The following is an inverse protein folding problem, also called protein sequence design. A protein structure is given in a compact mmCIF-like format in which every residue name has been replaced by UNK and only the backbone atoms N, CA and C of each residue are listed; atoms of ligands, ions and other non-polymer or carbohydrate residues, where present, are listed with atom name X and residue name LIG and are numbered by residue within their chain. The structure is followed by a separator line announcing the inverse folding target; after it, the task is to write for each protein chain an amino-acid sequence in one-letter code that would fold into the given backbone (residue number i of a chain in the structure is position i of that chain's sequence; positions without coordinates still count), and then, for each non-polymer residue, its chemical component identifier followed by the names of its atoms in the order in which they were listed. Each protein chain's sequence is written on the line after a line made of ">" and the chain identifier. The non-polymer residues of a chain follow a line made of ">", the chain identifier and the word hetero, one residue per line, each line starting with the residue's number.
data_IF_591505128026
#
_entry.id   IF_591505128026
#
_cell.length_a   1.000
_cell.length_b   1.000
_cell.length_c   1.000
_cell.angle_alpha   90.00
_cell.angle_beta   90.00
_cell.angle_gamma   90.00
#
_symmetry.space_group_name_H-M   'P 1'
#
loop_
_entity.id
_entity.type
_entity.pdbx_description
1 polymer ?
#
# COMPACT_ATOMS: atom_id res chain seq x y z
N UNK A 1 0.26 -8.13 -16.45
CA UNK A 1 1.31 -7.39 -16.64
C UNK A 1 2.13 -8.78 -17.02
N UNK A 2 1.96 -9.84 -17.76
CA UNK A 2 2.96 -10.59 -18.42
C UNK A 2 3.97 -10.38 -19.02
N UNK A 3 5.33 -10.31 -18.72
CA UNK A 3 6.27 -10.17 -19.49
C UNK A 3 7.56 -9.14 -19.60
N UNK A 4 7.18 -8.09 -18.92
CA UNK A 4 8.28 -7.15 -18.55
C UNK A 4 9.39 -7.50 -17.39
N UNK A 5 10.72 -7.22 -17.31
CA UNK A 5 11.74 -7.56 -16.70
C UNK A 5 11.36 -6.20 -15.21
N UNK A 6 11.22 -6.70 -14.28
CA UNK A 6 10.63 -5.25 -13.62
C UNK A 6 12.12 -4.76 -12.96
N UNK A 7 13.56 -5.20 -13.97
CA UNK A 7 15.01 -4.15 -13.72
C UNK A 7 14.61 -3.36 -14.63
N UNK A 8 13.80 -4.02 -15.70
CA UNK A 8 13.84 -2.63 -16.67
C UNK A 8 12.37 -1.05 -16.49
N UNK A 9 11.79 -1.69 -15.20
CA UNK A 9 10.79 -0.42 -15.32
C UNK A 9 11.18 1.35 -15.23
N UNK A 10 12.31 0.61 -14.28
CA UNK A 10 12.63 2.08 -14.02
C UNK A 10 14.54 2.10 -13.88
N UNK A 11 14.82 3.43 -14.00
CA UNK A 11 16.30 3.12 -13.86
C UNK A 11 16.52 4.42 -12.84
N UNK A 12 18.04 4.71 -13.06
CA UNK A 12 18.75 5.71 -11.97
C UNK A 12 18.45 6.96 -11.87
N UNK A 13 18.12 7.40 -13.64
CA UNK A 13 17.27 8.77 -13.87
C UNK A 13 16.06 9.54 -13.63
N UNK A 14 15.00 8.27 -12.85
CA UNK A 14 13.80 8.18 -12.63
C UNK A 14 13.98 8.25 -11.34
N UNK A 15 14.70 7.70 -10.35
CA UNK A 15 15.28 8.51 -9.01
C UNK A 15 15.97 9.96 -8.57
N UNK A 16 17.10 10.33 -9.98
CA UNK A 16 17.26 11.57 -10.39
C UNK A 16 16.64 12.73 -10.05
N UNK A 17 15.16 12.24 -11.15
CA UNK A 17 14.58 13.34 -11.48
C UNK A 17 13.79 13.45 -10.27
N UNK A 18 12.93 12.86 -9.37
CA UNK A 18 12.69 12.39 -8.36
C UNK A 18 13.23 13.71 -7.31
N UNK A 19 14.12 13.61 -6.98
CA UNK A 19 15.15 14.03 -6.15
C UNK A 19 15.69 15.77 -6.91
N UNK A 20 15.31 15.55 -8.30
CA UNK A 20 15.36 17.38 -8.51
C UNK A 20 13.89 17.84 -8.27
N UNK A 21 12.77 16.98 -8.28
CA UNK A 21 11.69 17.81 -7.81
C UNK A 21 11.21 17.72 -6.38
N UNK A 22 12.43 17.89 -5.69
CA UNK A 22 12.47 17.81 -3.91
C UNK A 22 11.41 16.45 -3.61
N UNK A 23 11.91 15.69 -3.73
CA UNK A 23 11.06 13.95 -3.51
C UNK A 23 12.03 13.55 -2.15
N UNK A 24 11.57 13.13 -0.94
CA UNK A 24 12.79 12.49 -0.34
C UNK A 24 12.37 11.09 0.28
N UNK A 25 11.06 10.40 -0.13
CA UNK A 25 10.97 9.32 0.16
C UNK A 25 10.36 8.51 -1.22
N UNK A 26 10.83 7.67 -1.33
CA UNK A 26 10.02 6.09 -2.60
C UNK A 26 9.42 5.40 -1.72
N UNK A 27 8.45 4.80 -2.29
CA UNK A 27 7.88 2.90 -1.80
C UNK A 27 8.06 2.05 -2.64
N UNK A 28 8.56 1.26 -2.81
CA UNK A 28 9.05 0.37 -3.22
C UNK A 28 8.26 -1.02 -3.54
N UNK A 29 6.86 -1.14 -4.00
CA UNK A 29 6.38 -1.69 -4.35
C UNK A 29 6.64 -3.17 -4.90
N UNK A 30 6.80 -4.80 -3.75
CA UNK A 30 7.14 -5.62 -4.27
C UNK A 30 6.23 -6.96 -4.30
N UNK A 31 6.79 -7.84 -4.84
CA UNK A 31 5.60 -8.92 -5.06
C UNK A 31 6.84 -10.45 -4.79
N UNK A 32 6.25 -10.83 -3.69
CA UNK A 32 6.86 -12.23 -3.20
C UNK A 32 7.33 -13.04 -3.75
N UNK A 33 6.55 -13.10 -5.26
CA UNK A 33 6.99 -14.36 -5.80
C UNK A 33 8.59 -13.90 -6.48
N UNK A 34 8.81 -12.89 -5.94
CA UNK A 34 10.11 -12.27 -7.04
C UNK A 34 11.54 -12.93 -5.36
N UNK A 35 11.18 -13.36 -4.53
CA UNK A 35 11.73 -13.76 -2.92
C UNK A 35 12.03 -15.46 -3.04
N UNK A 36 11.14 -15.75 -4.29
CA UNK A 36 11.64 -17.41 -4.33
C UNK A 36 12.86 -17.14 -5.22
N UNK A 37 13.65 -16.50 -5.74
CA UNK A 37 14.86 -16.47 -6.31
C UNK A 37 15.29 -14.99 -5.92
N UNK A 38 16.66 -14.70 -6.19
CA UNK A 38 17.76 -13.57 -5.90
C UNK A 38 17.00 -12.14 -6.18
N UNK A 39 15.90 -12.30 -7.29
CA UNK A 39 15.08 -11.02 -7.79
C UNK A 39 14.65 -9.78 -7.09
N UNK A 40 14.26 -10.80 -5.84
CA UNK A 40 13.52 -9.14 -4.60
C UNK A 40 14.56 -8.77 -4.09
N UNK A 41 15.74 -9.21 -4.15
CA UNK A 41 16.56 -8.60 -3.14
C UNK A 41 17.30 -7.53 -4.38
N UNK A 42 17.61 -8.35 -5.30
CA UNK A 42 18.43 -7.37 -6.27
C UNK A 42 17.75 -5.98 -6.67
N UNK A 43 16.38 -6.74 -6.83
CA UNK A 43 15.68 -5.06 -6.98
C UNK A 43 15.59 -4.05 -5.74
N UNK A 44 15.44 -4.52 -4.77
CA UNK A 44 15.79 -3.70 -3.04
C UNK A 44 16.72 -3.04 -3.20
N UNK A 45 18.19 -4.06 -3.71
CA UNK A 45 19.40 -3.53 -3.66
C UNK A 45 19.90 -2.07 -4.80
N UNK A 46 19.21 -2.98 -6.09
CA UNK A 46 19.43 -1.72 -6.88
C UNK A 46 18.84 -0.48 -6.51
N UNK A 47 17.41 -0.33 -5.80
CA UNK A 47 16.57 1.12 -5.76
C UNK A 47 17.32 1.56 -4.57
N UNK A 48 17.94 0.80 -3.40
CA UNK A 48 18.29 1.64 -2.52
C UNK A 48 19.85 1.90 -2.93
N UNK A 49 20.57 1.75 -4.28
CA UNK A 49 22.11 2.78 -4.40
C UNK A 49 21.92 3.51 -4.87
N UNK A 50 20.51 3.81 -5.35
CA UNK A 50 19.69 4.91 -6.42
C UNK A 50 19.86 6.13 -5.49
N UNK A 51 18.73 5.73 -4.38
CA UNK A 51 18.66 6.25 -3.34
C UNK A 51 19.64 7.38 -2.50
N UNK A 52 20.50 5.90 -2.23
CA UNK A 52 21.85 6.85 -1.50
C UNK A 52 22.63 7.79 -2.14
N UNK A 53 22.49 7.57 -3.35
CA UNK A 53 23.46 8.58 -4.35
C UNK A 53 22.56 10.19 -4.42
N UNK A 54 21.33 10.08 -4.29
CA UNK A 54 20.25 11.18 -4.45
C UNK A 54 20.09 11.62 -2.94
N UNK A 55 19.66 10.98 -1.75
CA UNK A 55 19.69 11.51 -0.40
C UNK A 55 18.05 11.04 -0.17
N UNK A 56 17.56 10.05 -1.00
CA UNK A 56 16.10 9.79 -0.74
C UNK A 56 16.37 8.68 0.03
N UNK A 57 15.24 8.58 0.45
CA UNK A 57 14.84 7.12 1.41
C UNK A 57 13.82 6.52 0.57
N UNK A 58 13.96 4.85 1.10
CA UNK A 58 13.16 3.70 0.58
C UNK A 58 12.35 3.42 1.70
N UNK A 59 11.10 2.82 1.73
CA UNK A 59 10.05 2.20 2.33
C UNK A 59 10.07 1.25 1.31
N UNK A 60 10.16 -0.16 1.76
CA UNK A 60 10.08 -1.33 1.40
C UNK A 60 8.81 -1.64 1.52
N UNK A 61 8.51 -2.38 1.11
CA UNK A 61 6.29 -2.19 0.59
C UNK A 61 6.23 -4.05 0.32
N UNK A 62 5.63 -4.44 0.84
CA UNK A 62 5.00 -6.11 0.08
C UNK A 62 3.65 -5.67 -0.56
N UNK A 63 3.82 -5.76 -1.39
CA UNK A 63 2.13 -5.16 -2.49
C UNK A 63 1.66 -6.67 -2.97
N UNK A 64 2.02 -7.80 -3.00
CA UNK A 64 1.30 -9.30 -3.18
C UNK A 64 2.18 -10.44 -2.09
N UNK A 65 1.31 -10.72 -1.39
CA UNK A 65 1.94 -11.47 0.05
C UNK A 65 1.64 -13.30 -0.98
N UNK A 66 2.49 -13.73 -0.34
CA UNK A 66 2.16 -15.44 0.11
C UNK A 66 0.81 -15.71 0.56
N UNK A 67 0.18 -16.39 -0.36
CA UNK A 67 0.19 -17.23 -1.59
C UNK A 67 -0.31 -16.10 -2.95
N UNK A 68 -0.98 -15.70 -2.62
CA UNK A 68 -1.20 -14.37 -3.83
C UNK A 68 -0.21 -14.42 -5.23
N UNK A 69 -1.17 -14.92 -6.07
CA UNK A 69 -0.41 -14.56 -7.96
C UNK A 69 -0.39 -13.01 -8.32
N UNK A 70 -1.19 -12.37 -7.52
CA UNK A 70 -2.05 -10.75 -7.95
C UNK A 70 -2.45 -10.62 -6.69
N UNK A 71 -2.13 -8.71 -6.91
CA UNK A 71 -2.85 -8.06 -5.54
C UNK A 71 -4.64 -8.29 -5.68
N UNK A 72 -4.86 -8.00 -4.22
CA UNK A 72 -6.39 -8.16 -3.92
C UNK A 72 -7.10 -9.71 -3.59
N UNK A 73 -5.89 -10.86 -4.32
CA UNK A 73 -6.50 -12.34 -4.33
C UNK A 73 -7.04 -12.45 -2.28
N UNK A 74 -6.10 -11.83 -1.62
CA UNK A 74 -6.57 -12.26 -0.34
C UNK A 74 -6.30 -13.45 0.40
N UNK A 75 -5.59 -14.44 -0.32
CA UNK A 75 -5.81 -16.01 -0.30
C UNK A 75 -5.33 -16.01 1.00
N UNK A 76 -4.22 -15.40 1.70
CA UNK A 76 -3.87 -15.90 2.91
C UNK A 76 -4.42 -15.76 4.44
N UNK A 77 -5.55 -15.53 4.12
CA UNK A 77 -6.59 -15.20 5.26
C UNK A 77 -7.00 -16.59 5.38
N UNK A 78 -6.76 -17.14 6.73
CA UNK A 78 -7.50 -19.05 6.84
C UNK A 78 -6.53 -19.96 6.70
N UNK A 79 -5.16 -19.08 5.71
CA UNK A 79 -3.95 -20.10 5.46
C UNK A 79 -2.77 -19.84 6.24
N UNK A 80 -2.97 -20.67 7.91
CA UNK A 80 -1.59 -20.62 8.44
C UNK A 80 -0.19 -20.37 7.99
N UNK A 81 -0.01 -21.97 6.50
CA UNK A 81 1.67 -22.12 6.21
C UNK A 81 1.78 -20.65 5.26
N UNK A 82 0.50 -20.08 4.50
CA UNK A 82 1.00 -18.88 4.10
C UNK A 82 1.23 -17.79 4.97
N UNK A 83 0.51 -17.45 5.93
CA UNK A 83 0.98 -16.52 6.88
C UNK A 83 2.25 -17.31 7.80
N UNK A 84 2.33 -18.64 7.60
CA UNK A 84 3.97 -18.48 8.04
C UNK A 84 5.54 -17.77 7.10
N UNK A 85 4.89 -18.44 6.00
CA UNK A 85 5.68 -18.18 5.46
C UNK A 85 5.92 -16.58 4.91
N UNK A 86 4.96 -15.69 4.82
CA UNK A 86 4.74 -14.39 4.98
C UNK A 86 5.93 -13.89 6.28
N UNK A 87 5.43 -13.91 7.15
CA UNK A 87 6.55 -13.75 8.67
C UNK A 87 8.24 -14.18 8.21
N UNK A 88 8.43 -15.38 7.65
CA UNK A 88 9.70 -16.09 7.73
C UNK A 88 10.14 -15.09 6.77
N UNK A 89 9.22 -14.37 5.59
CA UNK A 89 10.22 -13.33 4.89
C UNK A 89 10.11 -12.05 4.94
N UNK A 90 9.36 -11.63 5.63
CA UNK A 90 9.49 -10.41 6.78
C UNK A 90 10.56 -10.63 7.39
N UNK A 91 11.03 -11.82 8.51
CA UNK A 91 12.18 -11.80 8.98
C UNK A 91 13.40 -11.80 8.31
N UNK A 92 13.33 -12.34 7.06
CA UNK A 92 14.47 -12.63 5.62
C UNK A 92 14.99 -10.97 5.25
N UNK A 93 14.16 -10.36 4.87
CA UNK A 93 14.07 -8.92 4.57
C UNK A 93 14.82 -8.00 5.99
N UNK A 94 14.03 -8.21 6.83
CA UNK A 94 14.36 -7.52 7.63
C UNK A 94 15.84 -7.62 8.56
N UNK A 95 16.25 -9.09 8.53
CA UNK A 95 17.12 -9.22 9.00
C UNK A 95 18.69 -8.23 7.82
N UNK A 96 18.80 -8.71 6.24
CA UNK A 96 18.99 -8.14 5.57
C UNK A 96 19.55 -6.66 5.34
N UNK A 97 18.49 -6.21 5.69
CA UNK A 97 18.64 -4.65 5.73
C UNK A 97 18.84 -3.57 7.24
N UNK A 98 18.30 -4.78 8.40
CA UNK A 98 18.62 -3.95 9.66
C UNK A 98 19.66 -2.73 9.89
N UNK A 99 20.47 -2.64 8.98
CA UNK A 99 21.60 -1.82 9.33
C UNK A 99 22.21 -0.98 8.19
N UNK A 100 20.82 -0.70 7.43
CA UNK A 100 20.43 0.03 5.81
C UNK A 100 20.27 1.19 6.21
N UNK A 101 21.09 2.21 6.25
CA UNK A 101 20.50 3.68 6.62
C UNK A 101 19.62 4.26 5.48
N UNK A 102 19.50 3.90 4.17
CA UNK A 102 18.51 4.17 2.75
C UNK A 102 17.23 3.81 3.20
N UNK A 103 16.97 2.71 4.14
CA UNK A 103 15.68 2.44 4.36
C UNK A 103 14.95 3.33 5.52
N UNK A 104 13.67 3.44 4.99
CA UNK A 104 12.99 4.49 5.79
C UNK A 104 12.27 3.21 6.78
N UNK A 105 12.06 2.41 6.08
CA UNK A 105 11.26 1.21 7.06
C UNK A 105 10.48 0.06 6.14
N UNK A 106 9.53 -0.48 7.00
CA UNK A 106 9.08 -1.69 6.15
C UNK A 106 7.43 -1.59 6.35
N UNK A 107 6.70 -1.39 4.97
CA UNK A 107 4.92 -1.28 4.80
C UNK A 107 4.83 -2.77 5.04
N UNK A 108 4.06 -3.51 5.40
CA UNK A 108 3.99 -4.68 6.28
C UNK A 108 3.04 -5.50 4.86
N UNK A 109 2.26 -4.88 4.51
CA UNK A 109 1.13 -5.13 3.79
C UNK A 109 0.35 -4.08 3.14
N UNK A 110 0.43 -4.09 1.65
CA UNK A 110 -0.72 -3.26 1.37
C UNK A 110 -1.94 -3.56 0.99
N UNK A 111 -2.84 -2.94 1.47
CA UNK A 111 -4.13 -2.87 1.46
C UNK A 111 -5.02 -4.54 1.68
N UNK A 112 -4.81 -4.30 2.61
CA UNK A 112 -4.73 -5.85 3.35
C UNK A 112 -6.80 -6.19 3.18
N UNK A 113 -7.05 -7.14 2.87
CA UNK A 113 -8.56 -7.39 2.75
C UNK A 113 -8.69 -8.68 3.41
N UNK A 114 -8.96 -8.72 5.18
CA UNK A 114 -9.28 -9.60 5.71
C UNK A 114 -11.06 -9.97 5.74
N UNK A 115 -11.33 -11.35 5.51
CA UNK A 115 -12.33 -11.78 6.47
C UNK A 115 -13.00 -10.93 7.76
N UNK A 116 -12.41 -11.21 8.53
CA UNK A 116 -12.50 -10.13 9.72
C UNK A 116 -11.18 -9.20 10.06
N UNK A 117 -11.64 -8.18 10.37
CA UNK A 117 -10.44 -7.19 10.78
C UNK A 117 -9.43 -7.33 11.62
N UNK A 118 -9.69 -8.09 13.05
CA UNK A 118 -9.68 -8.81 13.82
C UNK A 118 -7.97 -9.68 13.38
N UNK A 119 -8.18 -10.31 12.07
CA UNK A 119 -7.27 -11.38 11.70
C UNK A 119 -6.07 -10.16 10.91
N UNK A 120 -6.15 -9.24 10.50
CA UNK A 120 -5.40 -7.86 10.21
C UNK A 120 -4.34 -7.17 11.11
N UNK A 121 -4.96 -7.19 12.21
CA UNK A 121 -4.11 -6.63 13.61
C UNK A 121 -3.42 -7.92 14.31
N UNK A 122 -3.91 -9.25 14.16
CA UNK A 122 -3.23 -10.34 14.59
C UNK A 122 -1.91 -10.34 13.93
N UNK A 123 -2.34 -10.58 12.51
CA UNK A 123 -1.14 -11.04 11.64
C UNK A 123 0.00 -10.03 11.15
N UNK A 124 -0.95 -8.44 11.54
CA UNK A 124 0.48 -7.05 11.78
C UNK A 124 1.52 -7.68 12.93
N UNK A 125 0.68 -7.57 14.13
CA UNK A 125 1.52 -7.60 15.58
C UNK A 125 1.94 -9.17 15.36
N UNK A 126 2.22 -9.98 14.36
CA UNK A 126 2.88 -10.86 14.27
C UNK A 126 4.16 -10.88 13.55
N UNK A 127 3.94 -9.77 12.35
CA UNK A 127 4.98 -9.57 12.00
C UNK A 127 5.74 -8.48 12.35
N UNK A 128 5.37 -7.64 12.74
CA UNK A 128 5.86 -6.91 13.96
C UNK A 128 6.95 -6.88 14.99
N UNK A 129 6.53 -8.56 15.59
CA UNK A 129 7.49 -9.50 16.27
C UNK A 129 8.41 -10.09 15.73
N UNK A 130 8.39 -10.53 14.20
CA UNK A 130 8.92 -11.05 13.14
C UNK A 130 10.07 -10.32 13.50
N UNK A 131 9.69 -9.24 12.39
CA UNK A 131 10.76 -7.75 12.05
C UNK A 131 11.58 -7.66 13.06
N UNK A 132 10.90 -7.25 14.73
CA UNK A 132 11.88 -6.73 15.41
C UNK A 132 12.47 -7.69 16.37
N UNK A 133 12.71 -9.09 15.40
CA UNK A 133 13.46 -10.04 16.34
C UNK A 133 14.70 -10.15 15.73
N UNK A 134 14.68 -9.17 14.73
CA UNK A 134 16.08 -8.92 13.79
C UNK A 134 16.52 -7.57 13.63
N UNK A 135 15.88 -6.91 13.26
CA UNK A 135 15.78 -5.29 13.35
C UNK A 135 15.28 -4.49 14.27
N UNK A 136 15.73 -3.44 14.61
CA UNK A 136 15.24 -3.10 16.00
C UNK A 136 15.39 -1.10 15.83
N UNK A 137 15.75 -0.82 14.32
CA UNK A 137 15.73 0.62 13.73
C UNK A 137 15.03 0.94 13.33
N UNK A 138 14.49 0.36 12.14
CA UNK A 138 13.34 0.77 11.09
C UNK A 138 12.52 1.30 11.55
N UNK A 139 11.50 2.36 10.81
CA UNK A 139 10.37 2.18 10.93
C UNK A 139 9.27 1.42 10.24
N UNK A 140 8.57 0.34 11.54
CA UNK A 140 7.08 -0.33 10.49
C UNK A 140 6.12 0.37 10.13
N UNK A 141 5.76 0.47 9.02
CA UNK A 141 4.28 0.77 8.63
C UNK A 141 3.42 -0.38 8.57
N UNK A 142 2.05 0.29 9.03
CA UNK A 142 1.27 -0.86 9.66
C UNK A 142 -0.29 0.00 8.77
N UNK A 143 -0.87 -0.18 7.83
CA UNK A 143 -1.66 0.30 7.42
C UNK A 143 -3.13 -0.07 8.01
N UNK A 144 -3.78 1.13 7.84
CA UNK A 144 -5.18 1.37 8.51
C UNK A 144 -5.99 1.12 7.30
N UNK A 145 -6.65 -0.34 7.49
CA UNK A 145 -7.54 -0.50 6.46
C UNK A 145 -8.99 0.11 6.30
N UNK A 146 -9.81 0.00 8.15
CA UNK A 146 -10.84 0.20 8.83
C UNK A 146 -11.24 1.30 10.00
N UNK A 147 -11.78 2.58 9.43
CA UNK A 147 -11.81 4.05 10.14
C UNK A 147 -12.45 3.66 11.74
N UNK A 148 -13.26 2.53 12.03
CA UNK A 148 -13.95 2.40 12.83
C UNK A 148 -13.14 1.33 14.19
N UNK A 149 -12.06 0.74 13.44
CA UNK A 149 -11.42 -0.51 14.00
C UNK A 149 -10.26 -0.69 14.03
N UNK A 150 -9.56 0.42 13.92
CA UNK A 150 -8.15 0.59 14.73
C UNK A 150 -7.73 0.29 15.49
N UNK A 151 -6.50 -0.52 15.72
CA UNK A 151 -5.68 -1.12 16.81
C UNK A 151 -4.20 -0.37 17.17
N UNK A 152 -3.76 -0.45 18.09
CA UNK A 152 -2.37 0.49 18.56
C UNK A 152 -1.69 -0.69 19.01
N UNK A 153 -0.70 -1.31 18.12
CA UNK A 153 0.46 -2.50 18.36
C UNK A 153 1.87 -1.96 19.13
N UNK A 154 2.01 -2.91 19.89
CA UNK A 154 3.03 -2.52 20.93
C UNK A 154 4.89 -1.96 20.45
N UNK A 155 4.62 -1.24 19.72
CA UNK A 155 5.89 -0.92 19.41
C UNK A 155 6.08 0.51 19.47
N UNK A 156 7.46 1.34 19.73
CA UNK A 156 7.61 2.39 19.66
C UNK A 156 7.73 3.56 18.43
N UNK A 157 7.98 2.93 17.50
CA UNK A 157 8.39 2.94 15.86
C UNK A 157 7.44 2.67 15.02
N UNK A 158 6.13 2.77 14.95
CA UNK A 158 5.01 2.29 14.38
C UNK A 158 4.57 3.68 13.67
N UNK A 159 4.32 3.34 12.28
CA UNK A 159 3.83 4.61 11.54
C UNK A 159 2.67 4.30 11.31
N UNK A 160 0.96 4.43 11.04
CA UNK A 160 0.12 3.74 10.63
C UNK A 160 -0.26 4.70 9.86
N UNK A 161 -0.23 3.96 8.51
CA UNK A 161 -0.29 4.67 6.41
C UNK A 161 -2.07 4.13 6.36
N UNK A 162 -2.31 4.87 5.49
CA UNK A 162 -3.71 4.69 5.09
C UNK A 162 -3.60 5.55 3.45
N UNK A 163 -4.60 4.77 2.72
CA UNK A 163 -4.43 5.10 1.05
C UNK A 163 -6.23 6.19 1.27
N UNK A 164 -5.62 7.33 0.31
CA UNK A 164 -6.99 8.15 -0.07
C UNK A 164 -6.98 8.17 -1.29
N UNK A 165 -8.22 7.69 -2.00
CA UNK A 165 -8.52 7.95 -3.26
C UNK A 165 -9.71 8.75 -3.78
N UNK A 166 -10.32 9.31 -2.34
CA UNK A 166 -11.77 9.62 -2.22
C UNK A 166 -11.58 10.76 -2.87
N UNK A 167 -12.44 11.44 -4.77
CA UNK A 167 -13.70 10.94 -4.44
C UNK A 167 -13.03 9.66 -5.51
N UNK A 168 -13.58 8.17 -5.04
CA UNK A 168 -12.74 7.51 -6.63
C UNK A 168 -13.57 7.47 -8.31
N UNK A 169 -15.00 8.19 -8.01
CA UNK A 169 -15.29 8.47 -9.50
C UNK A 169 -14.13 9.72 -10.34
N UNK A 170 -13.10 10.57 -9.41
CA UNK A 170 -12.80 11.26 -9.93
C UNK A 170 -10.94 10.45 -10.19
N UNK A 171 -10.50 9.97 -8.84
CA UNK A 171 -9.22 9.47 -9.12
C UNK A 171 -8.85 7.69 -9.46
N UNK A 172 -10.27 7.35 -10.32
CA UNK A 172 -10.36 6.06 -11.12
C UNK A 172 -11.30 6.15 -12.28
N UNK A 173 -11.72 7.00 -12.68
CA UNK A 173 -12.22 7.42 -14.05
C UNK A 173 -11.40 6.49 -15.27
N UNK A 174 -11.83 5.78 -15.69
CA UNK A 174 -11.51 5.35 -16.95
C UNK A 174 -10.17 4.21 -16.11
N UNK A 175 -10.32 3.42 -15.27
CA UNK A 175 -9.42 2.35 -14.41
C UNK A 175 -10.36 1.52 -14.98
N UNK A 176 -9.67 0.38 -15.86
CA UNK A 176 -9.67 -0.96 -17.13
C UNK A 176 -9.68 -2.34 -15.83
N UNK A 177 -9.29 -1.69 -14.78
CA UNK A 177 -9.04 -3.19 -14.11
C UNK A 177 -10.37 -2.98 -13.07
N UNK A 178 -11.73 -2.25 -13.00
CA UNK A 178 -12.82 -2.23 -12.51
C UNK A 178 -13.82 -2.11 -13.30
N UNK A 179 -14.82 -3.04 -12.61
CA UNK A 179 -16.26 -2.99 -13.83
C UNK A 179 -17.04 -1.43 -13.72
N UNK A 180 -16.79 -0.46 -12.59
CA UNK A 180 -17.32 0.31 -12.40
C UNK A 180 -16.87 1.73 -12.54
N UNK A 181 -15.77 1.93 -13.56
CA UNK A 181 -14.90 3.10 -13.82
C UNK A 181 -15.25 3.86 -14.96
N UNK A 182 -16.25 4.44 -15.60
CA UNK A 182 -16.64 4.92 -16.38
C UNK A 182 -15.95 6.25 -16.13
N UNK A 183 -16.06 6.77 -17.54
CA UNK A 183 -15.21 8.34 -17.71
C UNK A 183 -16.64 9.00 -18.13
N UNK A 184 -16.96 9.83 -17.03
CA UNK A 184 -18.03 10.82 -17.31
C UNK A 184 -17.79 11.83 -18.03
N UNK A 185 -18.60 12.28 -19.35
CA UNK A 185 -18.47 13.34 -20.60
C UNK A 185 -18.26 14.56 -19.39
N UNK A 186 -18.46 14.79 -18.69
CA UNK A 186 -18.54 16.60 -18.11
C UNK A 186 -17.82 16.12 -16.72
N UNK A 187 -16.76 15.18 -16.15
CA UNK A 187 -16.25 15.10 -15.23
C UNK A 187 -14.91 16.55 -14.55
N UNK A 188 -15.20 17.44 -13.81
CA UNK A 188 -13.90 17.91 -13.19
C UNK A 188 -13.93 18.11 -12.38
N UNK A 189 -12.44 18.59 -11.28
CA UNK A 189 -12.27 18.62 -10.32
C UNK A 189 -11.67 20.25 -9.76
N UNK A 190 -12.39 21.19 -8.80
CA UNK A 190 -13.03 20.52 -8.37
C UNK A 190 -14.82 21.01 -9.18
N UNK A 191 -15.90 20.14 -9.19
CA UNK A 191 -17.06 20.10 -9.43
C UNK A 191 -17.96 19.70 -8.64
N UNK A 192 -19.03 19.27 -9.75
CA UNK A 192 -20.12 18.98 -8.49
C UNK A 192 -19.85 17.85 -7.22
N UNK A 193 -20.23 17.77 -6.28
CA UNK A 193 -20.26 16.32 -5.70
C UNK A 193 -21.45 15.32 -5.73
N UNK A 194 -20.79 14.23 -6.33
CA UNK A 194 -21.45 13.32 -6.66
C UNK A 194 -21.88 12.50 -5.23
N UNK A 195 -23.02 13.24 -4.08
CA UNK A 195 -23.12 12.76 -3.50
C UNK A 195 -24.06 11.21 -3.24
N UNK A 196 -23.68 10.20 -2.63
CA UNK A 196 -24.49 8.83 -3.15
C UNK A 196 -23.68 7.76 -3.35
N UNK A 197 -22.53 7.80 -3.40
CA UNK A 197 -21.55 6.34 -4.05
C UNK A 197 -21.04 6.00 -2.46
N UNK A 198 -21.79 5.13 -1.73
CA UNK A 198 -20.96 4.50 -0.75
C UNK A 198 -20.61 3.01 -1.29
N UNK A 199 -19.14 2.49 -1.19
CA UNK A 199 -18.28 1.40 -1.18
C UNK A 199 -18.88 0.60 -0.05
N UNK A 200 -19.31 -0.23 0.32
CA UNK A 200 -19.49 -1.01 1.34
C UNK A 200 -18.50 -2.29 1.60
N UNK A 201 -17.94 -2.86 0.35
CA UNK A 201 -16.32 -3.46 0.54
C UNK A 201 -15.91 -3.48 -1.42
N UNK A 202 -15.20 -4.69 -1.22
CA UNK A 202 -14.15 -4.47 -2.39
C UNK A 202 -14.86 -5.26 -3.38
N UNK A 203 -16.09 -6.12 -2.86
CA UNK A 203 -17.18 -6.92 -4.06
C UNK A 203 -17.40 -6.10 -5.44
N UNK A 204 -17.47 -7.37 -6.51
CA UNK A 204 -18.09 -6.91 -7.72
C UNK A 204 -19.79 -5.88 -7.49
N UNK A 205 -19.85 -6.49 -6.42
CA UNK A 205 -21.49 -6.05 -6.30
C UNK A 205 -22.16 -4.82 -5.67
N UNK A 206 -21.34 -4.23 -4.85
CA UNK A 206 -21.45 -3.15 -3.82
C UNK A 206 -21.13 -1.72 -4.32
N UNK A 207 -21.77 -1.23 -5.25
CA UNK A 207 -22.16 0.36 -5.83
C UNK A 207 -24.26 0.03 -5.67
N UNK A 208 -24.48 0.92 -4.80
CA UNK A 208 -25.46 0.82 -4.80
C UNK A 208 -25.55 2.46 -4.72
N UNK A 209 -26.22 3.04 -6.08
CA UNK A 209 -26.52 4.51 -6.33
C UNK A 209 -27.93 5.09 -5.56
N UNK A 210 -27.71 6.24 -5.31
CA UNK A 210 -28.91 6.49 -3.76
C UNK A 210 -29.67 7.28 -4.40
N UNK A 211 -28.72 8.49 -4.98
CA UNK A 211 -29.53 9.34 -6.13
C UNK A 211 -30.18 10.94 -5.74
N UNK A 212 -29.08 11.42 -4.51
CA UNK A 212 -29.47 12.66 -3.96
C UNK A 212 -28.18 13.55 -4.83
N UNK A 213 -28.25 14.48 -5.53
CA UNK A 213 -27.12 15.50 -5.01
C UNK A 213 -27.39 16.56 -4.91
N UNK A 214 -26.41 16.77 -3.48
CA UNK A 214 -26.06 18.40 -2.83
C UNK A 214 -25.36 19.16 -3.73
N UNK A 215 -25.42 20.62 -3.79
CA UNK A 215 -24.48 21.50 -4.12
C UNK A 215 -23.31 21.65 -3.47
N UNK A 216 -22.46 21.35 -3.75
CA UNK A 216 -20.84 21.56 -2.70
C UNK A 216 -20.72 23.08 -2.20
N UNK A 217 -21.41 23.68 -2.64
CA UNK A 217 -20.62 25.27 -1.80
C UNK A 217 -22.23 25.46 -0.84
N UNK A 218 -22.95 24.52 -0.96
CA UNK A 218 -24.37 24.38 0.68
C UNK A 218 -23.75 24.07 1.91
N UNK A 219 -22.93 23.33 1.24
CA UNK A 219 -22.06 22.25 2.80
C UNK A 219 -21.41 23.33 3.36
N UNK A 220 -20.34 23.75 2.48
CA UNK A 220 -19.26 24.97 2.98
C UNK A 220 -19.98 25.84 3.86
N UNK A 221 -20.95 26.37 3.76
CA UNK A 221 -21.82 27.30 4.29
C UNK A 221 -22.66 26.93 5.86
N UNK A 222 -22.83 25.72 6.31
CA UNK A 222 -23.51 24.47 6.91
C UNK A 222 -22.76 24.43 7.87
N UNK A 223 -21.16 24.21 8.15
CA UNK A 223 -19.88 24.14 8.48
C UNK A 223 -19.64 25.18 9.44
N UNK A 224 -20.32 26.72 9.25
CA UNK A 224 -19.52 27.86 10.35
C UNK A 224 -18.32 28.04 10.44
N UNK A 225 -17.58 29.39 11.15
CA UNK A 225 -16.29 29.45 11.11
C UNK A 225 -15.81 28.51 12.30
#
# INVERSE_FOLDING_TARGET
>A
MEGADPMEYATQADIQFLDELGMTVIRVALHWHYFQTSLGYELIDRYLAWCESTGIYAIIDMQVVPPDEEFGQNRIWGDPAAQQQYLDLWTAIAARYADNPVVAGYDLYNEPGPHDPVQWWDLAARAVTAVRSVDTNHIIFVENIYKDLFQLLDDPNIVYSYHDYTPLVVTHAGANWDTDSPIPDDYAYPGPALEGIEWVDWSPDAAEFTGSTTDCLSLWASLGP
#
